data_IF_089515518564
#
_entry.id   IF_089515518564
#
_cell.length_a   1.000
_cell.length_b   1.000
_cell.length_c   1.000
_cell.angle_alpha   90.00
_cell.angle_beta   90.00
_cell.angle_gamma   90.00
#
_symmetry.space_group_name_H-M   'P 1'
#
loop_
_entity.id
_entity.type
_entity.pdbx_description
1 polymer ?
#
# COMPACT_ATOMS: atom_id res chain seq x y z
N UNK A 1 -25.26 -4.44 10.73
CA UNK A 1 -25.95 -4.11 9.35
C UNK A 1 -25.77 -2.80 8.97
N UNK A 2 -25.40 -1.41 9.49
CA UNK A 2 -25.24 -0.21 8.58
C UNK A 2 -23.64 -0.26 8.90
N UNK A 3 -22.91 -0.42 10.06
CA UNK A 3 -21.33 -1.10 9.98
C UNK A 3 -20.83 -1.43 8.76
N UNK A 4 -21.54 -2.76 8.99
CA UNK A 4 -21.37 -4.02 7.69
C UNK A 4 -21.21 -3.73 6.35
N UNK A 5 -22.06 -2.84 5.98
CA UNK A 5 -22.82 -1.87 4.73
C UNK A 5 -21.49 -0.71 4.30
N UNK A 6 -21.13 0.23 5.85
CA UNK A 6 -20.23 0.84 5.59
C UNK A 6 -18.68 0.77 5.21
N UNK A 7 -18.55 -0.72 5.74
CA UNK A 7 -17.03 -1.45 6.47
C UNK A 7 -16.32 -2.12 5.34
N UNK A 8 -17.72 -2.89 4.61
CA UNK A 8 -17.31 -4.41 3.67
C UNK A 8 -18.73 -4.00 2.52
N UNK A 9 -17.64 -4.03 1.65
CA UNK A 9 -17.77 -3.79 0.03
C UNK A 9 -19.62 -3.91 -0.08
N UNK A 10 -19.81 -3.07 -1.30
CA UNK A 10 -20.69 -2.27 -2.03
C UNK A 10 -21.62 -3.29 -3.05
N UNK A 11 -21.06 -4.38 -3.02
CA UNK A 11 -21.69 -5.50 -4.15
C UNK A 11 -23.14 -5.77 -3.79
N UNK A 12 -24.09 -4.76 -4.70
CA UNK A 12 -25.06 -5.09 -5.14
C UNK A 12 -25.50 -5.24 -6.84
N UNK A 13 -24.31 -5.01 -7.40
CA UNK A 13 -24.52 -5.22 -9.08
C UNK A 13 -24.60 -6.90 -9.46
N UNK A 14 -25.25 -7.91 -9.35
CA UNK A 14 -24.94 -8.98 -10.07
C UNK A 14 -23.97 -8.76 -11.03
N UNK A 15 -24.00 -8.26 -12.33
CA UNK A 15 -22.97 -7.94 -13.38
C UNK A 15 -21.71 -7.71 -13.18
N UNK A 16 -21.15 -7.15 -12.16
CA UNK A 16 -20.01 -6.78 -11.45
C UNK A 16 -19.74 -8.01 -11.01
N UNK A 17 -20.44 -8.14 -9.86
CA UNK A 17 -20.10 -9.86 -9.21
C UNK A 17 -19.97 -10.89 -10.28
N UNK A 18 -20.52 -11.09 -10.84
CA UNK A 18 -20.33 -12.05 -11.96
C UNK A 18 -19.06 -12.35 -13.31
N UNK A 19 -18.84 -10.57 -13.05
CA UNK A 19 -17.70 -10.51 -13.92
C UNK A 19 -16.14 -10.55 -13.12
N UNK A 20 -16.32 -9.98 -11.99
CA UNK A 20 -15.35 -10.55 -10.57
C UNK A 20 -14.87 -11.91 -10.61
N UNK A 21 -16.19 -12.42 -10.31
CA UNK A 21 -16.19 -14.47 -10.46
C UNK A 21 -15.49 -15.15 -11.19
N UNK A 22 -15.62 -14.29 -12.74
CA UNK A 22 -15.31 -14.71 -14.30
C UNK A 22 -13.53 -14.57 -13.70
N UNK A 23 -13.06 -13.23 -13.51
CA UNK A 23 -11.62 -13.01 -13.46
C UNK A 23 -10.81 -13.48 -12.61
N UNK A 24 -11.46 -13.50 -11.17
CA UNK A 24 -10.65 -13.86 -9.99
C UNK A 24 -11.07 -15.29 -9.15
N UNK A 25 -12.28 -15.88 -9.49
CA UNK A 25 -13.01 -16.97 -8.69
C UNK A 25 -11.63 -18.15 -8.73
N UNK A 26 -11.02 -18.07 -9.62
CA UNK A 26 -10.43 -19.37 -10.15
C UNK A 26 -8.88 -18.70 -9.64
N UNK A 27 -8.45 -17.83 -8.50
CA UNK A 27 -7.29 -17.15 -8.52
C UNK A 27 -6.73 -18.28 -7.68
N UNK A 28 -7.22 -18.98 -6.81
CA UNK A 28 -6.44 -20.28 -5.92
C UNK A 28 -5.34 -21.34 -6.68
N UNK A 29 -6.03 -21.24 -8.22
CA UNK A 29 -5.59 -22.28 -9.01
C UNK A 29 -4.60 -21.36 -9.90
N UNK A 30 -4.24 -20.01 -10.14
CA UNK A 30 -3.36 -19.65 -11.15
C UNK A 30 -1.78 -19.55 -10.42
N UNK A 31 -1.18 -20.21 -11.64
CA UNK A 31 0.12 -20.24 -11.70
C UNK A 31 1.03 -19.64 -12.68
N UNK A 32 2.41 -19.31 -12.78
CA UNK A 32 3.23 -18.85 -13.57
C UNK A 32 3.52 -20.32 -14.02
N UNK A 33 4.45 -19.60 -15.17
CA UNK A 33 4.74 -21.24 -15.62
C UNK A 33 5.66 -21.85 -15.40
N UNK A 34 6.55 -20.98 -14.49
CA UNK A 34 7.45 -21.74 -13.85
C UNK A 34 7.20 -23.11 -12.32
N UNK A 35 5.65 -22.72 -12.01
CA UNK A 35 4.53 -23.15 -11.49
C UNK A 35 4.70 -22.17 -9.86
N UNK A 36 5.12 -20.63 -10.04
CA UNK A 36 4.93 -20.40 -8.86
C UNK A 36 3.01 -19.83 -8.57
N UNK A 37 2.66 -20.21 -7.60
CA UNK A 37 1.57 -19.54 -7.08
C UNK A 37 1.67 -17.70 -7.19
N UNK A 38 0.07 -17.37 -7.97
CA UNK A 38 -0.02 -15.95 -7.39
C UNK A 38 0.14 -15.25 -6.18
N UNK A 39 -0.79 -16.27 -5.66
CA UNK A 39 -0.43 -16.28 -3.85
C UNK A 39 0.32 -16.70 -3.06
N UNK A 40 1.40 -15.46 -2.76
CA UNK A 40 1.79 -15.45 -1.71
C UNK A 40 1.97 -15.65 -0.15
N UNK A 41 2.08 -16.40 0.67
CA UNK A 41 2.14 -16.71 1.73
C UNK A 41 3.11 -15.46 2.67
N UNK A 42 2.63 -14.49 3.17
CA UNK A 42 3.88 -13.40 3.86
C UNK A 42 3.55 -13.61 5.93
N UNK A 43 4.68 -13.03 6.11
CA UNK A 43 4.83 -13.31 8.00
C UNK A 43 6.17 -13.94 8.65
N UNK A 44 5.91 -13.90 10.05
CA UNK A 44 7.48 -14.00 10.56
C UNK A 44 8.16 -14.73 9.87
N UNK A 45 8.11 -15.69 9.32
CA UNK A 45 8.50 -17.11 8.92
C UNK A 45 9.13 -17.14 7.41
N UNK A 46 8.51 -16.19 6.63
CA UNK A 46 8.34 -16.03 4.75
C UNK A 46 9.68 -14.99 4.78
N UNK A 47 9.60 -15.06 3.41
CA UNK A 47 10.97 -13.62 2.99
C UNK A 47 10.20 -12.05 3.22
N UNK A 48 9.15 -11.55 3.21
CA UNK A 48 8.39 -10.91 3.45
C UNK A 48 8.16 -10.93 5.36
N UNK A 49 8.73 -10.40 6.14
CA UNK A 49 8.42 -10.67 7.76
C UNK A 49 8.06 -9.19 7.75
N UNK A 50 8.35 -8.50 7.48
CA UNK A 50 7.94 -6.67 7.21
C UNK A 50 7.66 -5.82 6.11
N UNK A 51 7.09 -4.73 6.34
CA UNK A 51 6.70 -4.01 5.21
C UNK A 51 7.45 -2.39 6.57
N UNK A 52 7.58 -1.56 5.50
CA UNK A 52 7.98 -0.12 5.96
C UNK A 52 6.95 0.98 4.96
N UNK A 53 6.39 1.90 6.30
CA UNK A 53 5.71 2.80 5.54
C UNK A 53 6.13 4.35 6.14
N UNK A 54 6.01 5.37 4.76
CA UNK A 54 6.26 6.61 4.87
C UNK A 54 5.06 7.57 5.07
N UNK A 55 5.23 8.54 6.04
CA UNK A 55 4.54 9.60 6.30
C UNK A 55 5.02 11.06 6.01
N UNK A 56 4.17 12.39 5.45
CA UNK A 56 5.13 13.06 4.66
C UNK A 56 4.65 13.90 5.98
N UNK A 57 5.38 14.86 6.43
CA UNK A 57 4.63 16.04 7.91
C UNK A 57 4.97 16.96 7.80
N UNK A 58 3.99 18.51 8.01
CA UNK A 58 4.55 19.47 7.52
C UNK A 58 4.87 20.37 8.96
N UNK A 59 5.01 19.72 9.77
CA UNK A 59 5.51 20.46 11.45
C UNK A 59 6.43 19.47 12.03
N UNK A 60 7.02 20.00 13.04
CA UNK A 60 7.36 19.21 14.22
C UNK A 60 6.52 18.47 15.23
N UNK A 61 5.21 20.10 15.25
CA UNK A 61 4.27 19.74 16.46
C UNK A 61 3.53 18.21 15.45
N UNK A 62 3.35 18.17 14.36
CA UNK A 62 2.43 16.92 13.86
C UNK A 62 3.52 15.72 14.03
N UNK A 63 5.04 15.77 13.89
CA UNK A 63 5.37 14.37 14.12
C UNK A 63 5.93 14.29 15.52
N UNK A 64 5.78 15.19 16.47
CA UNK A 64 5.81 14.75 17.86
C UNK A 64 4.30 14.26 18.35
N UNK A 65 3.29 14.95 18.02
CA UNK A 65 2.03 13.91 17.99
C UNK A 65 2.27 12.74 17.76
N UNK A 66 2.18 12.67 16.42
CA UNK A 66 3.00 11.00 15.96
C UNK A 66 3.48 10.13 16.56
N UNK A 67 4.82 10.58 17.07
CA UNK A 67 5.55 9.82 17.83
C UNK A 67 4.80 9.61 19.29
N UNK A 68 4.43 10.15 20.07
CA UNK A 68 3.42 10.20 21.05
C UNK A 68 2.71 8.99 20.87
N UNK A 69 2.06 8.61 19.23
CA UNK A 69 1.15 7.38 19.23
C UNK A 69 1.18 6.32 17.87
N UNK A 70 2.31 6.30 17.87
CA UNK A 70 3.34 6.09 16.51
C UNK A 70 2.40 4.75 15.60
N UNK A 71 1.82 3.99 16.63
CA UNK A 71 1.38 2.57 15.47
C UNK A 71 0.41 3.22 14.99
N UNK A 72 -0.97 4.08 16.01
CA UNK A 72 -1.59 4.62 15.30
C UNK A 72 -1.74 5.82 14.09
N UNK A 73 -0.39 6.74 14.97
CA UNK A 73 -0.39 7.50 13.67
C UNK A 73 0.46 7.75 12.38
N UNK A 74 1.58 6.42 12.00
CA UNK A 74 2.30 5.84 11.46
C UNK A 74 1.65 4.50 10.66
N UNK A 75 1.09 3.77 11.42
CA UNK A 75 0.19 3.17 11.05
C UNK A 75 -1.35 3.19 10.00
N UNK A 76 -2.03 2.00 9.64
CA UNK A 76 -3.47 2.55 9.08
C UNK A 76 -4.11 3.22 10.24
N UNK A 77 -5.18 4.34 9.51
CA UNK A 77 -5.76 4.93 10.06
C UNK A 77 -7.00 4.13 10.47
N UNK A 78 -7.77 4.44 11.62
CA UNK A 78 -8.61 3.58 12.78
C UNK A 78 -10.14 3.44 11.36
N UNK A 79 -10.72 2.32 11.49
CA UNK A 79 -12.25 2.51 10.96
C UNK A 79 -13.01 3.71 10.82
N UNK A 80 -13.42 4.60 9.74
CA UNK A 80 -14.44 5.15 9.59
C UNK A 80 -13.58 6.52 9.94
N UNK A 81 -12.15 6.71 9.33
CA UNK A 81 -11.22 7.44 9.22
C UNK A 81 -10.05 7.16 8.06
N UNK A 82 -9.99 8.03 7.94
CA UNK A 82 -8.80 8.22 6.41
C UNK A 82 -8.93 8.58 5.04
N UNK A 83 -8.47 9.21 4.21
CA UNK A 83 -9.05 9.33 3.04
C UNK A 83 -9.21 8.30 1.99
N UNK A 84 -9.95 8.04 0.90
CA UNK A 84 -9.79 7.24 -0.20
C UNK A 84 -8.18 6.88 -0.70
N UNK A 85 -7.54 6.09 -1.05
CA UNK A 85 -6.79 5.76 -1.98
C UNK A 85 -6.97 4.51 -3.39
N UNK A 86 -6.04 4.39 -3.72
CA UNK A 86 -6.10 3.79 -4.69
C UNK A 86 -6.92 2.06 -4.27
N UNK A 87 -7.09 1.73 -3.29
CA UNK A 87 -7.45 0.03 -2.87
C UNK A 87 -8.44 0.33 -1.71
N UNK A 88 -8.98 1.32 -1.92
CA UNK A 88 -9.55 1.54 0.07
C UNK A 88 -10.56 2.36 -0.12
N UNK A 89 -11.78 2.55 -0.09
CA UNK A 89 -13.16 3.42 -0.07
C UNK A 89 -12.39 4.58 1.01
N UNK A 90 -12.80 5.87 1.07
CA UNK A 90 -12.61 6.91 2.81
C UNK A 90 -13.09 6.02 3.38
N UNK A 91 -13.28 6.20 4.76
CA UNK A 91 -13.01 5.81 6.02
C UNK A 91 -13.37 3.93 6.19
N UNK A 92 -12.79 3.29 5.00
CA UNK A 92 -11.90 2.15 5.13
C UNK A 92 -10.38 1.80 5.31
N UNK A 93 -10.16 1.56 6.76
CA UNK A 93 -8.48 1.09 6.53
C UNK A 93 -7.99 0.60 5.72
N UNK A 94 -6.73 0.85 5.09
CA UNK A 94 -5.53 0.05 4.59
C UNK A 94 -4.42 0.31 4.68
N UNK A 95 -3.46 -0.21 5.00
CA UNK A 95 -2.12 -0.18 5.18
C UNK A 95 -1.23 -0.44 3.78
N UNK A 96 -0.73 0.84 3.51
CA UNK A 96 0.21 1.05 2.32
C UNK A 96 1.48 1.02 2.71
N UNK A 97 2.42 0.50 2.14
CA UNK A 97 3.90 0.13 2.92
C UNK A 97 4.31 -0.37 1.33
N UNK A 98 5.88 -1.10 1.68
CA UNK A 98 6.63 -1.46 0.55
C UNK A 98 7.74 -2.34 1.52
N UNK A 99 8.14 -3.25 0.56
CA UNK A 99 9.14 -3.95 1.19
C UNK A 99 10.89 -3.35 1.63
N UNK A 100 11.00 -1.89 1.73
CA UNK A 100 11.91 -1.63 1.17
C UNK A 100 11.96 0.26 1.92
N UNK A 101 12.71 0.50 2.84
CA UNK A 101 12.67 2.02 3.50
C UNK A 101 12.21 3.06 2.17
N UNK A 102 13.24 2.86 1.30
CA UNK A 102 13.79 3.96 0.02
C UNK A 102 12.67 3.60 -0.84
N UNK A 103 11.90 2.71 -0.94
CA UNK A 103 10.93 2.38 -1.73
C UNK A 103 9.27 3.14 -1.26
N UNK A 104 9.33 3.04 0.32
CA UNK A 104 8.43 3.25 1.02
C UNK A 104 8.41 5.17 0.66
N UNK A 105 9.61 5.62 1.01
CA UNK A 105 9.91 7.21 0.86
C UNK A 105 9.66 7.23 -0.26
N UNK A 106 10.10 6.86 -1.24
CA UNK A 106 9.90 7.65 -2.66
C UNK A 106 8.40 7.74 -3.26
N UNK A 107 7.58 6.32 -2.62
CA UNK A 107 6.24 6.58 -3.01
C UNK A 107 5.20 7.50 -2.11
N UNK A 108 5.73 8.17 -1.18
CA UNK A 108 4.75 9.50 -0.98
C UNK A 108 5.67 10.83 -1.34
N UNK A 109 6.39 10.84 -2.24
CA UNK A 109 6.13 11.77 -3.03
C UNK A 109 6.66 12.95 -2.00
N UNK A 110 7.35 12.73 -1.64
CA UNK A 110 7.71 14.39 -0.38
C UNK A 110 7.95 15.63 -0.95
N UNK A 111 7.55 16.79 -0.77
CA UNK A 111 8.11 18.47 -1.50
C UNK A 111 9.36 18.30 -0.65
N UNK A 112 10.21 18.94 -1.53
CA UNK A 112 11.61 19.54 -0.99
C UNK A 112 11.00 20.14 0.35
N UNK A 113 11.93 20.36 1.36
CA UNK A 113 11.99 20.68 2.57
C UNK A 113 10.83 20.29 3.78
N UNK A 114 10.14 19.26 3.25
CA UNK A 114 8.86 18.56 3.86
C UNK A 114 10.06 17.50 4.97
N UNK A 115 9.23 17.01 5.88
CA UNK A 115 9.87 15.81 6.30
C UNK A 115 8.90 15.08 5.98
N UNK A 116 9.83 13.65 6.52
CA UNK A 116 8.82 11.96 6.50
C UNK A 116 9.71 11.26 7.18
N UNK A 117 8.46 10.82 7.95
CA UNK A 117 8.82 9.41 8.83
C UNK A 117 8.56 8.26 8.29
N UNK A 118 9.85 7.47 8.27
CA UNK A 118 9.78 6.20 7.63
C UNK A 118 9.50 5.40 9.04
N UNK A 119 8.99 4.14 9.25
CA UNK A 119 9.22 3.27 9.95
C UNK A 119 8.33 1.72 9.82
N UNK A 120 9.39 0.79 10.36
CA UNK A 120 9.03 -0.73 10.23
C UNK A 120 7.36 -1.41 10.50
N UNK A 121 7.23 -2.12 9.98
CA UNK A 121 6.24 -2.69 11.15
C UNK A 121 6.09 -4.57 10.30
N UNK A 122 6.61 -5.52 11.53
CA UNK A 122 6.93 -6.51 11.35
C UNK A 122 5.29 -7.32 11.16
N UNK A 123 5.27 -8.19 10.44
CA UNK A 123 4.07 -8.98 10.55
C UNK A 123 3.87 -9.92 11.28
N UNK A 124 3.04 -9.81 12.65
CA UNK A 124 2.95 -10.98 13.63
C UNK A 124 1.79 -12.38 13.37
N UNK A 125 1.20 -12.78 12.19
CA UNK A 125 0.98 -13.65 11.63
C UNK A 125 0.92 -13.76 10.12
N UNK A 126 0.64 -15.26 9.72
CA UNK A 126 0.50 -15.64 8.68
C UNK A 126 -0.64 -14.96 7.93
N UNK A 127 0.22 -14.30 6.76
CA UNK A 127 -1.40 -13.62 5.59
C UNK A 127 -1.04 -14.01 4.08
N UNK A 128 -1.72 -14.15 3.34
CA UNK A 128 -1.92 -14.33 2.52
C UNK A 128 -1.90 -13.16 1.19
N UNK A 129 -1.18 -12.80 0.78
CA UNK A 129 -0.87 -11.44 -0.72
C UNK A 129 -1.17 -11.84 -2.15
N UNK A 130 -1.74 -11.43 -2.70
CA UNK A 130 -2.40 -11.64 -4.44
C UNK A 130 -0.69 -10.95 -4.78
N UNK A 131 0.01 -11.57 -5.78
CA UNK A 131 0.85 -11.10 -6.48
C UNK A 131 1.04 -10.66 -7.63
N UNK A 132 1.06 -8.65 -8.24
CA UNK A 132 0.52 -8.81 -9.47
C UNK A 132 1.42 -8.79 -10.14
N UNK A 133 2.87 -9.07 -10.10
CA UNK A 133 3.75 -9.33 -10.70
C UNK A 133 3.42 -10.91 -11.36
N UNK A 134 3.14 -11.99 -10.29
CA UNK A 134 3.12 -12.93 -10.94
C UNK A 134 1.63 -13.17 -11.75
N UNK A 135 0.65 -12.45 -11.29
CA UNK A 135 -0.64 -12.51 -11.68
C UNK A 135 -0.25 -11.78 -13.28
N UNK A 136 0.21 -10.73 -13.49
CA UNK A 136 0.24 -10.76 -14.85
C UNK A 136 1.36 -11.98 -16.00
N UNK A 137 1.45 -12.96 -15.57
CA UNK A 137 2.53 -13.90 -16.12
C UNK A 137 1.51 -15.73 -15.58
N UNK A 138 0.24 -15.22 -15.76
CA UNK A 138 -0.10 -16.31 -15.18
C UNK A 138 -0.83 -17.49 -16.75
N UNK A 139 -0.32 -18.43 -16.68
CA UNK A 139 -0.04 -19.21 -17.67
C UNK A 139 -1.51 -20.50 -17.67
N UNK A 140 -1.38 -20.98 -19.55
CA UNK A 140 -2.05 -21.56 -19.79
C UNK A 140 -1.30 -22.92 -20.09
N UNK A 141 -1.73 -23.75 -20.18
CA UNK A 141 -1.10 -25.36 -20.59
C UNK A 141 -0.83 -24.96 -22.17
N UNK A 142 -0.23 -25.49 -22.57
CA UNK A 142 0.41 -25.80 -23.73
C UNK A 142 -0.27 -26.69 -25.16
N UNK A 143 -0.95 -27.44 -24.38
CA UNK A 143 -2.06 -28.66 -24.57
C UNK A 143 -3.47 -28.14 -24.80
N UNK A 144 -3.65 -26.71 -24.81
CA UNK A 144 -4.74 -26.01 -24.94
C UNK A 144 -5.11 -25.90 -25.95
N UNK A 145 -6.23 -26.10 -27.05
CA UNK A 145 -6.17 -25.88 -28.49
C UNK A 145 -7.39 -24.59 -28.13
N UNK A 146 -6.41 -23.72 -29.27
CA UNK A 146 -7.54 -22.26 -29.48
C UNK A 146 -8.47 -22.38 -30.46
N UNK A 147 -8.40 -23.40 -30.25
CA UNK A 147 -10.46 -23.70 -31.33
C UNK A 147 -10.86 -23.75 -30.15
N UNK A 148 -10.92 -24.64 -29.07
CA UNK A 148 -11.78 -24.86 -28.10
C UNK A 148 -12.10 -23.28 -27.18
N UNK A 149 -13.57 -23.09 -27.35
CA UNK A 149 -13.91 -22.24 -26.47
C UNK A 149 -13.70 -21.92 -25.24
N UNK A 150 -13.44 -22.79 -24.23
CA UNK A 150 -13.04 -23.24 -22.97
C UNK A 150 -11.29 -22.35 -22.95
N UNK A 151 -10.74 -23.38 -23.37
CA UNK A 151 -9.36 -22.50 -23.83
C UNK A 151 -9.25 -20.89 -23.98
N UNK A 152 -9.80 -20.31 -25.34
CA UNK A 152 -10.06 -19.30 -25.79
C UNK A 152 -10.54 -18.11 -24.54
N UNK A 153 -11.99 -18.65 -23.70
CA UNK A 153 -11.91 -17.67 -22.26
C UNK A 153 -10.63 -17.66 -21.44
N UNK A 154 -9.68 -18.86 -21.05
CA UNK A 154 -8.62 -18.65 -20.07
C UNK A 154 -8.20 -17.68 -21.01
N UNK A 155 -7.27 -17.47 -22.34
CA UNK A 155 -6.45 -16.89 -23.17
C UNK A 155 -6.97 -15.41 -22.84
N UNK A 156 -8.16 -14.92 -23.05
CA UNK A 156 -8.89 -13.66 -22.53
C UNK A 156 -8.75 -13.09 -21.24
N UNK A 157 -9.16 -14.30 -20.26
CA UNK A 157 -8.86 -13.90 -18.38
C UNK A 157 -7.48 -13.17 -18.74
N UNK A 158 -6.44 -14.49 -19.30
CA UNK A 158 -4.65 -14.07 -18.36
C UNK A 158 -4.74 -12.70 -19.43
N UNK A 159 -4.94 -12.23 -20.35
CA UNK A 159 -4.46 -11.15 -21.15
C UNK A 159 -5.13 -9.94 -20.52
N UNK A 160 -6.03 -10.42 -20.09
CA UNK A 160 -6.98 -8.93 -19.13
C UNK A 160 -6.36 -8.87 -18.09
N UNK A 161 -5.96 -9.92 -17.19
CA UNK A 161 -5.20 -10.02 -15.89
C UNK A 161 -3.88 -9.41 -16.15
N UNK A 162 -3.64 -9.61 -17.09
CA UNK A 162 -1.85 -8.75 -17.35
C UNK A 162 -1.87 -7.26 -17.76
N UNK A 163 -3.21 -6.42 -18.80
CA UNK A 163 -3.22 -5.46 -18.71
C UNK A 163 -4.11 -4.80 -17.12
N UNK A 164 -4.68 -5.28 -16.53
CA UNK A 164 -5.21 -5.00 -15.43
C UNK A 164 -3.74 -4.90 -14.24
N UNK A 165 -3.21 -5.75 -14.66
CA UNK A 165 -1.85 -5.75 -12.98
C UNK A 165 -0.82 -4.22 -13.31
N UNK A 166 -0.76 -4.42 -14.75
CA UNK A 166 -0.58 -3.02 -15.41
C UNK A 166 -1.17 -1.85 -14.94
N UNK A 167 -2.62 -1.81 -15.00
CA UNK A 167 -3.40 -0.57 -14.74
C UNK A 167 -3.14 -0.12 -13.45
N UNK A 168 -2.76 -1.69 -12.29
CA UNK A 168 -3.35 -1.23 -10.96
C UNK A 168 -1.98 -0.74 -10.19
N UNK A 169 -0.82 -0.65 -11.56
CA UNK A 169 0.72 -0.17 -10.80
C UNK A 169 1.25 1.06 -11.20
N UNK A 170 0.45 1.38 -12.36
CA UNK A 170 1.02 2.84 -12.95
C UNK A 170 0.07 3.56 -12.00
N UNK A 171 1.06 4.75 -12.01
CA UNK A 171 0.85 6.59 -11.36
C UNK A 171 -0.40 6.55 -12.03
N UNK A 172 -1.77 7.02 -11.15
CA UNK A 172 -2.61 8.16 -11.60
C UNK A 172 -2.41 9.48 -11.30
N UNK A 173 -2.61 10.19 -12.45
CA UNK A 173 -2.73 11.77 -12.50
C UNK A 173 -3.70 12.55 -11.19
N UNK A 174 -3.45 13.24 -10.73
CA UNK A 174 -4.35 13.92 -9.86
C UNK A 174 -5.89 13.89 -10.56
N UNK A 175 -5.97 14.86 -11.92
CA UNK A 175 -7.07 14.82 -12.74
C UNK A 175 -8.07 13.11 -12.82
N UNK A 176 -7.11 11.81 -12.77
CA UNK A 176 -7.91 11.07 -13.29
C UNK A 176 -8.03 9.82 -11.69
N UNK A 177 -7.93 10.53 -10.78
CA UNK A 177 -7.91 9.97 -9.21
C UNK A 177 -9.08 9.11 -9.28
N UNK A 178 -10.44 9.58 -8.86
CA UNK A 178 -11.80 9.29 -9.03
C UNK A 178 -12.28 7.89 -9.75
N UNK A 179 -12.21 8.46 -10.85
CA UNK A 179 -12.33 7.48 -11.53
C UNK A 179 -11.39 5.91 -11.85
N UNK A 180 -10.62 6.18 -11.94
CA UNK A 180 -9.15 5.12 -11.48
C UNK A 180 -9.59 4.37 -10.09
N UNK A 181 -9.42 4.93 -9.45
CA UNK A 181 -9.84 4.29 -7.52
C UNK A 181 -11.07 3.47 -8.06
N UNK A 182 -12.09 4.02 -8.28
CA UNK A 182 -13.63 3.35 -8.59
C UNK A 182 -13.24 1.72 -8.49
N UNK A 183 -12.46 1.32 -9.99
CA UNK A 183 -12.07 0.34 -10.54
C UNK A 183 -11.17 -0.36 -9.71
N UNK A 184 -9.66 -0.20 -9.06
CA UNK A 184 -9.14 -0.50 -8.08
C UNK A 184 -9.78 -0.74 -6.78
N UNK A 185 -10.55 -0.01 -6.47
CA UNK A 185 -11.34 0.11 -4.49
C UNK A 185 -11.95 -1.20 -4.99
N UNK A 186 -13.30 -1.51 -6.19
CA UNK A 186 -13.94 -2.70 -6.42
C UNK A 186 -13.82 -4.16 -6.33
N UNK A 187 -12.16 -4.09 -6.94
CA UNK A 187 -11.11 -4.97 -7.43
C UNK A 187 -10.18 -5.60 -5.85
N UNK A 188 -10.48 -4.55 -5.07
CA UNK A 188 -9.94 -4.99 -3.32
C UNK A 188 -11.05 -5.22 -2.59
N UNK A 189 -12.16 -4.59 -2.79
CA UNK A 189 -12.85 -4.84 -1.96
C UNK A 189 -12.98 -6.69 -2.33
N UNK A 190 -13.25 -6.96 -3.76
CA UNK A 190 -14.09 -8.62 -3.66
C UNK A 190 -12.95 -9.29 -3.43
N UNK A 191 -11.68 -9.33 -3.62
CA UNK A 191 -10.48 -9.91 -3.36
C UNK A 191 -10.25 -10.13 -1.51
N UNK A 192 -10.94 -8.94 -1.04
CA UNK A 192 -10.89 -8.94 0.80
C UNK A 192 -12.10 -9.67 1.09
N UNK A 193 -12.88 -10.21 0.58
CA UNK A 193 -14.25 -10.95 0.50
C UNK A 193 -13.94 -12.53 0.01
N UNK A 194 -12.76 -12.59 -0.82
CA UNK A 194 -12.96 -13.97 -1.92
C UNK A 194 -13.31 -14.72 -1.25
N UNK A 195 -14.31 -15.52 -1.50
CA UNK A 195 -15.22 -17.05 -0.94
C UNK A 195 -14.32 -18.14 -0.29
N UNK A 196 -13.19 -18.59 -1.72
CA UNK A 196 -12.30 -19.71 -1.25
C UNK A 196 -11.40 -19.49 -0.27
N UNK A 197 -11.10 -18.37 -0.67
CA UNK A 197 -9.49 -17.97 -0.11
C UNK A 197 -9.55 -16.48 0.83
N UNK A 198 -8.91 -17.02 1.97
CA UNK A 198 -8.49 -15.24 2.33
C UNK A 198 -7.43 -14.35 2.24
N UNK A 199 -8.11 -13.62 1.15
CA UNK A 199 -7.02 -12.54 0.88
C UNK A 199 -6.59 -11.77 1.86
N UNK A 200 -5.52 -11.10 2.45
CA UNK A 200 -5.24 -10.06 3.05
C UNK A 200 -4.70 -8.88 2.49
N UNK A 201 -4.21 -9.00 1.39
CA UNK A 201 -3.66 -7.69 0.64
C UNK A 201 -3.34 -8.09 -0.56
N UNK A 202 -2.41 -7.04 -1.45
CA UNK A 202 -2.04 -7.17 -3.00
C UNK A 202 -0.64 -6.63 -2.47
N UNK A 203 0.80 -7.40 -3.01
CA UNK A 203 1.75 -7.21 -3.17
C UNK A 203 1.66 -6.94 -4.68
N UNK A 204 2.66 -5.94 -5.15
CA UNK A 204 2.73 -4.70 -6.51
C UNK A 204 4.18 -4.10 -6.65
N UNK A 205 4.93 -4.55 -8.01
CA UNK A 205 5.75 -3.79 -8.16
C UNK A 205 5.75 -2.33 -8.41
N UNK A 206 7.14 -1.72 -7.31
CA UNK A 206 7.21 -0.24 -7.28
C UNK A 206 7.73 0.20 -8.49
N UNK A 207 6.88 1.33 -9.61
CA UNK A 207 7.10 1.83 -10.31
C UNK A 207 8.03 3.05 -10.27
N UNK A 208 8.32 3.66 -9.19
CA UNK A 208 9.29 4.79 -8.63
C UNK A 208 10.83 4.11 -8.52
N UNK A 209 10.90 3.42 -7.72
CA UNK A 209 11.97 2.61 -7.60
C UNK A 209 12.71 1.58 -8.74
N UNK A 210 13.57 1.93 -9.47
CA UNK A 210 13.94 0.73 -10.60
C UNK A 210 14.76 -0.39 -9.80
N UNK A 211 14.45 -1.36 -10.12
CA UNK A 211 15.06 -2.67 -9.68
C UNK A 211 16.55 -2.81 -9.29
N UNK A 212 17.25 -2.34 -7.98
CA UNK A 212 18.60 -2.30 -7.86
C UNK A 212 19.20 -3.15 -8.53
N UNK A 213 20.43 -3.16 -8.66
CA UNK A 213 21.79 -4.62 -8.94
C UNK A 213 21.76 -5.40 -8.63
N UNK A 214 20.55 -5.78 -7.55
CA UNK A 214 20.84 -6.98 -7.03
C UNK A 214 19.17 -7.72 -7.12
N UNK A 215 18.82 -7.83 -7.81
CA UNK A 215 17.41 -8.31 -8.96
C UNK A 215 16.44 -8.42 -7.56
N UNK A 216 16.47 -8.08 -6.56
CA UNK A 216 15.26 -8.38 -5.57
C UNK A 216 14.45 -7.07 -5.79
N UNK A 217 13.02 -7.66 -6.50
CA UNK A 217 11.90 -6.91 -6.83
C UNK A 217 11.69 -5.57 -5.68
N UNK A 218 11.68 -4.42 -5.84
CA UNK A 218 10.56 -3.52 -4.89
C UNK A 218 9.74 -3.16 -5.27
N UNK A 219 8.93 -3.95 -4.14
CA UNK A 219 7.50 -4.17 -3.88
C UNK A 219 6.86 -3.26 -3.00
N UNK A 220 5.75 -2.61 -3.68
CA UNK A 220 4.62 -2.24 -2.86
C UNK A 220 3.72 -2.95 -2.24
N UNK A 221 3.20 -3.01 -1.12
CA UNK A 221 1.94 -3.71 -0.63
C UNK A 221 1.34 -2.51 -0.12
N UNK A 222 -0.08 -3.37 -0.07
CA UNK A 222 -1.73 -2.92 0.27
C UNK A 222 -2.16 -3.95 1.37
N UNK A 223 -2.39 -3.71 2.55
CA UNK A 223 -3.18 -4.55 3.60
C UNK A 223 -4.37 -3.88 3.76
N UNK A 224 -5.38 -5.26 3.37
CA UNK A 224 -6.74 -4.61 3.36
C UNK A 224 -7.27 -4.60 5.03
N UNK A 225 -8.13 -3.94 4.99
CA UNK A 225 -9.18 -3.61 6.65
C UNK A 225 -8.63 -4.71 7.22
N UNK A 226 -8.53 -5.99 6.78
CA UNK A 226 -8.95 -6.73 8.20
C UNK A 226 -7.75 -7.45 8.68
N UNK A 227 -6.23 -6.69 7.81
CA UNK A 227 -4.74 -7.13 8.02
C UNK A 227 -3.97 -5.74 8.26
N UNK A 228 -4.81 -4.69 8.27
CA UNK A 228 -4.25 -3.14 8.45
C UNK A 228 -3.46 -2.69 9.26
N UNK A 229 -4.03 -3.42 10.90
CA UNK A 229 -4.29 -2.74 12.19
C UNK A 229 -2.77 -3.16 12.67
N UNK A 230 -2.13 -1.94 13.24
CA UNK A 230 -0.73 -2.65 14.41
C UNK A 230 -1.61 -2.78 15.48
N UNK A 231 -0.75 -3.22 16.44
CA UNK A 231 -1.18 -3.77 17.63
C UNK A 231 -0.79 -2.40 18.91
N UNK A 232 -1.88 -2.46 19.34
CA UNK A 232 -1.69 -1.26 19.84
C UNK A 232 -2.62 0.42 19.13
N UNK A 233 -2.52 0.53 18.16
CA UNK A 233 -3.10 1.12 17.29
C UNK A 233 -4.21 1.83 17.80
N UNK A 234 -5.35 1.05 18.20
CA UNK A 234 -6.62 1.29 18.74
C UNK A 234 -6.87 2.02 20.27
N UNK A 235 -5.71 1.85 20.86
CA UNK A 235 -5.60 2.47 22.04
C UNK A 235 -6.07 3.82 21.88
N UNK A 236 -6.70 4.43 23.26
CA UNK A 236 -7.29 6.07 23.36
C UNK A 236 -5.72 6.70 24.24
N UNK A 237 -5.23 6.16 25.18
CA UNK A 237 -3.95 6.30 25.37
C UNK A 237 -2.93 6.56 24.91
N UNK A 238 -2.10 7.33 24.39
CA UNK A 238 -1.00 7.28 24.05
C UNK A 238 0.27 6.42 24.27
N UNK A 239 1.03 5.52 23.30
CA UNK A 239 2.00 4.56 23.63
C UNK A 239 3.32 5.15 24.26
N UNK A 240 3.69 6.53 23.50
CA UNK A 240 5.22 7.36 23.88
C UNK A 240 4.72 7.94 24.77
N UNK A 241 5.90 9.02 24.93
CA UNK A 241 6.31 10.76 24.75
C UNK A 241 7.39 10.49 24.01
N UNK A 242 7.73 11.62 23.09
CA UNK A 242 8.41 12.02 22.53
C UNK A 242 9.11 13.74 22.48
N UNK A 243 10.69 13.64 22.35
CA UNK A 243 11.47 15.76 22.58
C UNK A 243 12.08 14.97 20.96
N UNK A 244 12.06 16.30 20.50
CA UNK A 244 12.38 16.63 18.68
C UNK A 244 13.57 17.33 19.10
N UNK A 245 14.16 18.33 20.20
CA UNK A 245 15.04 19.17 20.12
C UNK A 245 15.51 18.95 22.12
N UNK A 246 16.66 18.87 21.92
CA UNK A 246 17.72 18.67 23.15
C UNK A 246 18.06 20.17 23.42
N UNK A 247 17.96 20.72 24.65
CA UNK A 247 18.75 22.05 24.90
C UNK A 247 20.09 21.88 25.47
N UNK A 248 20.94 22.46 24.89
CA UNK A 248 22.35 22.02 25.30
C UNK A 248 22.58 23.72 25.83
N UNK A 249 23.72 23.62 26.91
CA UNK A 249 24.41 25.06 27.13
C UNK A 249 25.86 24.50 27.58
N UNK A 250 26.43 24.95 26.84
CA UNK A 250 28.02 24.73 26.24
C UNK A 250 29.14 26.07 26.66
N UNK A 251 29.67 26.47 27.69
CA UNK A 251 30.23 27.28 28.40
C UNK A 251 28.93 29.45 28.04
N UNK A 252 28.50 29.19 28.20
CA UNK A 252 27.04 30.15 28.44
C UNK A 252 26.27 30.63 26.85
N UNK A 253 26.27 29.35 25.90
CA UNK A 253 25.67 29.91 24.92
C UNK A 253 24.60 28.51 24.94
N UNK A 254 23.32 28.83 24.85
CA UNK A 254 22.48 28.11 24.97
C UNK A 254 21.90 27.90 23.24
N UNK A 255 21.92 26.58 22.79
CA UNK A 255 21.42 26.45 21.53
C UNK A 255 20.98 24.47 21.76
N UNK A 256 19.48 24.53 20.96
CA UNK A 256 19.08 23.50 20.68
C UNK A 256 19.29 22.81 19.22
N UNK A 257 19.48 21.39 20.13
CA UNK A 257 20.33 20.45 19.07
C UNK A 257 19.57 19.39 18.94
N UNK A 258 18.94 19.22 16.96
CA UNK A 258 17.59 18.43 16.59
C UNK A 258 18.38 16.92 17.13
N UNK A 259 17.94 16.28 18.40
CA UNK A 259 17.89 14.74 18.56
C UNK A 259 16.81 14.46 18.84
N UNK A 260 15.74 13.94 17.99
CA UNK A 260 14.69 13.29 18.32
C UNK A 260 14.80 12.03 19.19
N UNK A 261 14.29 11.84 20.68
CA UNK A 261 13.64 10.88 20.99
C UNK A 261 12.59 10.54 21.29
N UNK A 262 12.13 9.39 21.52
CA UNK A 262 10.92 8.34 21.98
C UNK A 262 11.38 7.31 23.46
N UNK A 263 10.29 7.57 24.26
CA UNK A 263 10.13 7.16 25.45
C UNK A 263 9.21 6.13 25.29
N UNK A 264 9.07 4.96 25.23
CA UNK A 264 8.09 4.26 25.81
C UNK A 264 7.58 4.32 26.95
N UNK A 265 5.98 4.24 27.21
CA UNK A 265 5.49 4.66 28.48
C UNK A 265 5.17 2.88 28.57
N UNK A 266 4.85 2.28 29.72
CA UNK A 266 3.93 0.71 30.25
C UNK A 266 2.89 1.43 29.52
N UNK A 267 2.33 0.35 29.01
CA UNK A 267 1.46 -0.19 28.29
C UNK A 267 0.17 0.06 29.64
N UNK A 268 -0.58 1.29 30.07
CA UNK A 268 -1.86 1.43 30.82
C UNK A 268 -2.68 0.33 30.41
N UNK A 269 -2.73 -1.02 31.75
CA UNK A 269 -3.68 -1.83 31.08
C UNK A 269 -4.72 -1.88 30.24
N UNK A 270 -4.86 -2.97 29.16
CA UNK A 270 -6.42 -2.92 28.48
C UNK A 270 -7.51 -2.74 29.11
N UNK A 271 -7.94 -1.63 28.76
CA UNK A 271 -9.39 -1.46 29.64
C UNK A 271 -10.27 -1.70 28.62
N UNK A 272 -10.33 -3.07 28.20
CA UNK A 272 -11.48 -3.52 27.58
C UNK A 272 -13.05 -2.88 27.74
N UNK A 273 -12.65 -2.21 27.11
CA UNK A 273 -14.06 -0.77 26.86
C UNK A 273 -14.43 -1.44 25.45
N UNK A 274 -15.35 -2.01 25.38
CA UNK A 274 -16.08 -2.18 24.04
C UNK A 274 -15.29 -3.36 22.82
N UNK A 275 -15.26 -4.64 23.61
CA UNK A 275 -15.05 -5.68 22.04
C UNK A 275 -16.49 -5.17 21.69
N UNK A 276 -16.29 -4.20 20.73
CA UNK A 276 -17.11 -4.17 19.24
C UNK A 276 -16.63 -5.21 18.66
N UNK A 277 -17.76 -6.78 18.43
CA UNK A 277 -17.20 -7.54 18.04
C UNK A 277 -16.80 -8.03 16.38
N UNK A 278 -16.42 -6.90 16.31
CA UNK A 278 -16.10 -6.57 14.78
C UNK A 278 -14.61 -5.71 14.40
N UNK A 279 -13.67 -6.06 15.43
CA UNK A 279 -12.55 -4.79 15.17
C UNK A 279 -11.96 -6.34 14.96
N UNK A 280 -10.87 -6.27 13.61
CA UNK A 280 -10.04 -7.52 12.95
C UNK A 280 -9.04 -7.63 13.88
N UNK A 281 -8.40 -8.83 13.63
CA UNK A 281 -6.92 -8.51 14.38
C UNK A 281 -6.05 -8.23 14.20
N UNK A 282 -4.96 -7.75 15.18
CA UNK A 282 -3.80 -6.85 14.60
C UNK A 282 -3.08 -8.12 13.81
N UNK A 283 -2.53 -7.14 12.62
CA UNK A 283 -1.49 -8.48 11.98
C UNK A 283 0.08 -7.67 11.92
N UNK A 284 -0.08 -6.26 12.41
CA UNK A 284 0.87 -5.72 12.03
C UNK A 284 1.69 -5.20 13.60
N UNK A 285 3.30 -5.51 13.87
CA UNK A 285 3.71 -4.75 14.81
C UNK A 285 4.95 -3.02 14.83
N UNK A 286 4.80 -2.72 15.11
CA UNK A 286 5.84 -1.35 15.05
C UNK A 286 6.73 -1.76 15.73
N UNK A 287 7.96 -1.74 14.86
CA UNK A 287 9.24 -1.31 15.63
C UNK A 287 9.73 -0.37 15.72
N UNK A 288 9.92 0.07 17.39
CA UNK A 288 9.61 1.80 17.54
C UNK A 288 11.00 2.20 17.19
N UNK A 289 12.44 1.12 16.97
CA UNK A 289 13.67 1.45 16.81
C UNK A 289 14.04 1.77 15.21
N UNK A 290 12.90 1.62 14.66
CA UNK A 290 13.15 1.46 12.79
C UNK A 290 12.69 2.79 12.86
N UNK A 291 12.04 3.74 13.78
CA UNK A 291 11.99 5.42 13.27
C UNK A 291 12.52 5.83 12.93
N UNK A 292 12.69 6.51 11.86
CA UNK A 292 13.03 7.70 10.83
C UNK A 292 13.08 8.87 10.38
N UNK A 293 13.42 9.63 11.18
CA UNK A 293 12.84 11.40 10.42
C UNK A 293 13.63 11.46 9.20
N UNK A 294 13.28 12.03 8.31
CA UNK A 294 14.12 11.97 7.16
C UNK A 294 13.85 13.53 6.52
N UNK A 295 14.28 14.48 6.58
CA UNK A 295 14.58 15.86 5.89
C UNK A 295 14.73 15.87 4.88
N UNK A 296 13.28 16.01 3.49
CA UNK A 296 13.97 16.42 2.21
C UNK A 296 14.64 17.51 1.80
N UNK A 297 16.07 17.05 0.77
CA UNK A 297 16.93 18.12 0.76
C UNK A 297 16.94 18.42 -0.39
N UNK A 298 16.48 17.52 -1.44
CA UNK A 298 16.38 17.60 -2.65
C UNK A 298 15.32 16.38 -3.33
N UNK A 299 15.03 16.41 -4.77
CA UNK A 299 14.41 15.41 -5.31
C UNK A 299 15.35 15.32 -7.13
N UNK A 300 15.04 13.77 -6.83
CA UNK A 300 15.69 13.83 -8.63
C UNK A 300 14.71 13.20 -9.29
N UNK A 301 14.35 14.07 -10.92
CA UNK A 301 13.37 13.88 -11.65
C UNK A 301 13.80 13.23 -13.08
N UNK A 302 13.49 12.24 -13.49
CA UNK A 302 13.80 11.15 -14.74
C UNK A 302 12.75 11.48 -15.41
N UNK A 303 12.99 11.82 -17.05
CA UNK A 303 12.38 11.77 -17.89
C UNK A 303 12.57 11.39 -19.37
N UNK A 304 11.59 11.26 -19.79
CA UNK A 304 11.90 10.81 -21.39
C UNK A 304 11.52 12.17 -22.06
N UNK A 305 12.82 12.96 -22.70
CA UNK A 305 11.84 14.11 -23.72
C UNK A 305 11.52 13.99 -24.90
N UNK A 306 10.30 14.60 -25.05
CA UNK A 306 10.24 14.43 -26.61
C UNK A 306 9.89 16.10 -27.49
N UNK A 307 10.87 16.17 -28.33
CA UNK A 307 11.21 17.20 -28.27
C UNK A 307 9.87 17.79 -29.81
N UNK A 308 9.09 19.14 -29.42
CA UNK A 308 8.03 19.79 -30.20
C UNK A 308 8.76 20.57 -31.26
N UNK A 309 8.07 19.48 -33.09
CA UNK A 309 8.26 20.05 -33.90
C UNK A 309 7.07 21.34 -34.46
N UNK A 310 7.43 22.41 -34.43
CA UNK A 310 7.05 23.75 -35.01
C UNK A 310 7.30 23.50 -36.68
N UNK A 311 5.82 23.39 -37.12
CA UNK A 311 5.61 22.90 -38.90
C UNK A 311 4.47 24.28 -38.85
N UNK A 312 5.18 25.02 -39.88
CA UNK A 312 4.39 26.15 -40.54
C UNK A 312 3.85 25.10 -41.34
N UNK A 313 2.14 25.85 -41.31
CA UNK A 313 1.27 24.89 -42.58
C UNK A 313 1.46 26.61 -43.67
N UNK A 314 1.57 25.79 -44.74
CA UNK A 314 0.95 27.35 -46.14
C UNK A 314 -0.48 27.52 -45.96
N UNK A 315 -1.55 28.28 -46.46
CA UNK A 315 -2.62 28.66 -46.78
C UNK A 315 -3.37 27.28 -47.39
N UNK A 316 -2.99 26.22 -47.86
CA UNK A 316 -3.65 25.41 -48.07
C UNK A 316 -3.24 23.57 -47.52
N UNK A 317 -2.80 23.58 -46.42
CA UNK A 317 -3.01 22.92 -44.79
C UNK A 317 -1.20 21.96 -45.42
N UNK A 318 -0.43 21.68 -46.15
CA UNK A 318 0.93 21.00 -46.43
C UNK A 318 1.92 21.70 -45.48
N UNK A 319 2.25 20.67 -45.15
CA UNK A 319 3.43 20.77 -43.80
C UNK A 319 4.77 21.01 -44.51
N UNK A 320 5.99 22.31 -44.59
CA UNK A 320 6.84 22.41 -44.61
C UNK A 320 7.63 21.84 -43.63
#
# INVERSE_FOLDING_TARGET
MEISLRSEARFFNPKVSGFMERIFGGIASDVTANGLSVLVDVGPASEYRAFYRARVFQSDQDIKKALCHPEKWLGAPPMGMGNAGRMNTAGQPAFYGASQQATALAEVRPPVGSQVVVARFDIVRPLKLLNLASLALVHIPHNASLFDPATMASFQRRDFLETLSRKMTVPVMPEEQDRNYLITQVIADYLAMHTEVDIDGILYPSVQVSNGPHGAENMNVVLFYKAAMAVDADLENVTASAELWTAHDEGGDEYDEYDPKIYRQQPSERRCYLASTHQPEPALQLDPTSIVIHKVASVTINTNPTPVRLVSQDQHGNDR
#
